data_IF_521893346392
#
_entry.id   IF_521893346392
#
_cell.length_a   1.000
_cell.length_b   1.000
_cell.length_c   1.000
_cell.angle_alpha   90.00
_cell.angle_beta   90.00
_cell.angle_gamma   90.00
#
_symmetry.space_group_name_H-M   'P 1'
#
loop_
_entity.id
_entity.type
_entity.pdbx_description
1 polymer ?
#
# COMPACT_ATOMS: atom_id res chain seq x y z
N UNK A 1 31.94 -57.07 36.19
CA UNK A 1 32.55 -56.36 34.71
C UNK A 1 31.14 -55.12 34.34
N UNK A 2 30.18 -55.81 33.98
CA UNK A 2 29.17 -55.17 33.59
C UNK A 2 28.21 -53.76 34.42
N UNK A 3 28.57 -53.92 35.85
CA UNK A 3 27.97 -53.33 37.02
C UNK A 3 28.75 -51.81 36.75
N UNK A 4 30.24 -52.06 36.53
CA UNK A 4 30.84 -50.59 36.33
C UNK A 4 30.74 -49.75 35.06
N UNK A 5 30.99 -50.44 34.18
CA UNK A 5 30.24 -49.93 32.85
C UNK A 5 29.02 -49.03 32.91
N UNK A 6 27.65 -49.88 33.65
CA UNK A 6 26.47 -48.98 33.86
C UNK A 6 27.05 -47.68 34.45
N UNK A 7 27.43 -47.53 35.17
CA UNK A 7 27.54 -46.36 36.51
C UNK A 7 28.56 -45.27 35.96
N UNK A 8 29.54 -45.95 34.81
CA UNK A 8 30.53 -44.57 33.77
C UNK A 8 29.51 -44.33 32.61
N UNK A 9 28.59 -45.14 32.27
CA UNK A 9 27.75 -44.56 30.91
C UNK A 9 26.68 -43.68 31.50
N UNK A 10 25.85 -43.91 33.18
CA UNK A 10 25.07 -43.25 33.81
C UNK A 10 25.72 -41.57 34.16
N UNK A 11 27.10 -41.96 34.80
CA UNK A 11 27.75 -40.71 35.13
C UNK A 11 28.42 -39.89 33.73
N UNK A 12 28.67 -40.51 32.75
CA UNK A 12 29.01 -39.45 31.42
C UNK A 12 27.50 -38.63 30.74
N UNK A 13 26.57 -39.86 31.00
CA UNK A 13 25.22 -39.08 30.21
C UNK A 13 24.45 -37.72 31.39
N UNK A 14 24.87 -37.96 32.67
CA UNK A 14 24.57 -36.91 33.67
C UNK A 14 25.68 -35.82 33.20
N UNK A 15 26.86 -35.50 32.79
CA UNK A 15 27.84 -35.20 32.80
C UNK A 15 27.65 -34.45 31.58
N UNK A 16 26.87 -34.87 30.63
CA UNK A 16 26.89 -34.13 29.26
C UNK A 16 25.73 -33.12 29.27
N UNK A 17 24.69 -33.79 30.33
CA UNK A 17 23.13 -33.32 30.44
C UNK A 17 23.66 -31.78 30.82
N UNK A 18 24.53 -31.56 31.74
CA UNK A 18 24.91 -30.43 32.62
C UNK A 18 25.59 -29.41 31.38
N UNK A 19 26.71 -29.77 30.75
CA UNK A 19 27.59 -29.61 29.59
C UNK A 19 26.70 -29.09 29.04
N UNK A 20 25.66 -29.27 28.11
CA UNK A 20 24.94 -28.90 26.74
C UNK A 20 24.21 -27.63 27.52
N UNK A 21 23.11 -28.00 28.86
CA UNK A 21 22.52 -27.05 29.74
C UNK A 21 23.55 -25.47 29.77
N UNK A 22 24.66 -25.51 30.29
CA UNK A 22 25.43 -24.39 30.34
C UNK A 22 26.18 -24.04 28.70
N UNK A 23 25.79 -25.03 28.10
CA UNK A 23 26.78 -24.40 26.37
C UNK A 23 25.44 -23.63 25.68
N UNK A 24 24.14 -23.82 26.31
CA UNK A 24 23.02 -23.39 25.39
C UNK A 24 22.62 -21.90 26.00
N UNK A 25 22.81 -21.42 27.08
CA UNK A 25 22.43 -20.19 27.69
C UNK A 25 24.33 -19.23 27.05
N UNK A 26 25.22 -19.97 26.44
CA UNK A 26 25.97 -18.90 25.86
C UNK A 26 25.83 -18.76 24.33
N UNK A 27 24.89 -19.84 23.58
CA UNK A 27 24.71 -19.28 22.12
C UNK A 27 23.35 -18.89 21.84
N UNK A 28 22.44 -18.67 23.09
CA UNK A 28 20.75 -17.86 23.25
C UNK A 28 21.58 -16.53 23.42
N UNK A 29 22.46 -15.80 24.12
CA UNK A 29 23.09 -14.01 24.08
C UNK A 29 23.12 -13.89 22.92
N UNK A 30 24.21 -14.60 21.82
CA UNK A 30 24.89 -14.05 20.56
C UNK A 30 23.83 -14.22 19.32
N UNK A 31 22.92 -15.01 19.27
CA UNK A 31 21.58 -15.16 18.51
C UNK A 31 20.36 -14.46 18.65
N UNK A 32 20.10 -14.08 19.80
CA UNK A 32 19.40 -12.61 20.55
C UNK A 32 19.93 -11.25 20.20
N UNK A 33 20.96 -11.02 19.82
CA UNK A 33 21.60 -9.97 19.77
C UNK A 33 21.92 -9.72 18.05
N UNK A 34 22.07 -10.88 17.47
CA UNK A 34 21.96 -10.50 15.99
C UNK A 34 20.38 -10.36 15.25
N UNK A 35 19.48 -10.98 15.96
CA UNK A 35 18.09 -10.98 15.56
C UNK A 35 17.46 -9.77 16.18
N UNK A 36 18.45 -9.07 17.58
CA UNK A 36 17.37 -8.07 18.06
C UNK A 36 18.24 -6.95 17.18
N UNK A 37 19.30 -6.45 17.00
CA UNK A 37 20.10 -5.77 15.77
C UNK A 37 19.14 -5.61 14.47
N UNK A 38 18.55 -6.83 13.99
CA UNK A 38 17.95 -6.84 12.97
C UNK A 38 16.58 -6.37 13.01
N UNK A 39 15.95 -6.41 14.33
CA UNK A 39 14.74 -5.97 14.65
C UNK A 39 15.01 -4.51 15.17
N UNK A 40 15.96 -4.43 16.26
CA UNK A 40 16.49 -2.89 16.09
C UNK A 40 16.59 -1.79 15.15
N UNK A 41 17.37 -2.70 14.00
CA UNK A 41 17.55 -2.11 12.95
C UNK A 41 16.05 -1.43 12.13
N UNK A 42 15.10 -2.32 12.42
CA UNK A 42 13.90 -2.34 11.78
C UNK A 42 12.70 -1.38 12.98
N UNK A 43 13.40 -0.82 14.19
CA UNK A 43 12.65 0.04 15.44
C UNK A 43 13.45 1.26 15.17
N UNK A 44 14.29 1.50 14.85
CA UNK A 44 13.98 3.12 14.23
C UNK A 44 13.14 3.64 12.89
N UNK A 45 12.14 2.61 12.54
CA UNK A 45 10.95 3.29 12.52
C UNK A 45 10.48 4.44 13.06
N UNK A 46 11.33 5.53 12.77
CA UNK A 46 10.64 6.68 12.69
C UNK A 46 9.00 7.06 12.59
N UNK A 47 8.29 6.82 13.88
CA UNK A 47 6.90 6.97 13.26
C UNK A 47 6.47 8.22 12.52
N UNK A 48 5.68 7.56 11.40
CA UNK A 48 5.22 8.71 10.84
C UNK A 48 4.29 9.16 10.94
N UNK A 49 4.85 10.36 11.85
CA UNK A 49 3.79 11.08 12.76
C UNK A 49 3.04 11.92 11.46
N UNK A 50 1.73 11.17 11.15
CA UNK A 50 0.80 11.96 10.57
C UNK A 50 0.47 13.20 10.89
N UNK A 51 0.84 13.89 11.18
CA UNK A 51 0.36 15.34 11.76
C UNK A 51 -1.31 15.40 11.62
N UNK A 52 -2.28 15.77 12.11
CA UNK A 52 -3.43 16.07 12.36
C UNK A 52 -3.14 17.14 10.87
N UNK A 53 -3.96 17.03 10.21
CA UNK A 53 -4.16 18.34 9.14
C UNK A 53 -5.17 19.57 10.29
N UNK A 54 -3.37 20.54 10.25
CA UNK A 54 -3.09 21.34 10.96
C UNK A 54 -4.58 22.33 11.16
N UNK A 55 -5.38 22.21 10.00
CA UNK A 55 -6.79 22.96 9.81
C UNK A 55 -7.84 22.39 9.79
N UNK A 56 -7.73 20.94 10.19
CA UNK A 56 -9.05 20.62 10.96
C UNK A 56 -9.84 21.12 12.36
N UNK A 57 -10.56 21.20 12.30
CA UNK A 57 -11.19 21.87 13.64
C UNK A 57 -11.39 19.82 14.32
N UNK A 58 -11.55 20.11 15.58
CA UNK A 58 -11.00 18.91 16.87
C UNK A 58 -12.38 18.14 16.50
N UNK A 59 -11.99 17.27 16.60
CA UNK A 59 -13.63 16.05 16.31
C UNK A 59 -14.59 16.01 17.39
N UNK A 60 -13.88 16.51 18.50
CA UNK A 60 -14.70 16.78 19.93
C UNK A 60 -15.45 18.12 19.89
N UNK A 61 -15.65 18.94 18.91
CA UNK A 61 -16.61 20.27 18.54
C UNK A 61 -17.53 20.07 17.73
N UNK A 62 -17.79 18.85 16.72
CA UNK A 62 -18.71 18.59 16.28
C UNK A 62 -18.96 17.36 16.37
N UNK A 63 -20.08 16.92 16.58
CA UNK A 63 -20.77 15.74 16.53
C UNK A 63 -21.52 15.04 14.88
N UNK A 64 -20.03 14.87 14.47
CA UNK A 64 -19.96 14.06 13.10
C UNK A 64 -20.93 12.40 13.35
N UNK A 65 -22.17 12.38 12.56
CA UNK A 65 -22.95 11.77 12.69
C UNK A 65 -22.74 10.24 11.42
N UNK A 66 -21.17 11.00 11.01
CA UNK A 66 -20.90 9.59 10.05
C UNK A 66 -19.86 8.64 10.60
N UNK A 67 -19.79 7.56 10.48
CA UNK A 67 -19.16 6.27 10.98
C UNK A 67 -18.43 5.78 9.36
N UNK A 68 -17.80 5.20 10.31
CA UNK A 68 -16.48 4.79 9.12
C UNK A 68 -16.14 3.00 9.92
N UNK A 69 -16.72 1.80 10.02
CA UNK A 69 -16.04 0.89 10.29
C UNK A 69 -15.76 -0.43 9.81
N UNK A 70 -14.24 -0.37 10.30
CA UNK A 70 -13.11 -1.38 9.52
C UNK A 70 -13.08 -2.82 10.42
N UNK A 71 -13.41 -3.69 9.46
CA UNK A 71 -13.33 -5.02 9.42
C UNK A 71 -11.79 -5.52 8.78
N UNK A 72 -11.64 -6.43 9.67
CA UNK A 72 -10.19 -7.53 8.95
C UNK A 72 -10.80 -9.03 8.56
N UNK A 73 -11.05 -8.96 7.01
CA UNK A 73 -11.45 -10.51 6.47
C UNK A 73 -9.78 -11.39 6.42
N UNK A 74 -10.34 -12.45 7.26
CA UNK A 74 -9.28 -13.31 7.44
C UNK A 74 -9.01 -13.80 6.22
N UNK A 75 -8.23 -13.36 5.08
CA UNK A 75 -8.08 -13.92 4.13
C UNK A 75 -7.15 -15.16 3.95
N UNK A 76 -7.58 -16.17 2.87
CA UNK A 76 -7.11 -17.34 2.64
C UNK A 76 -5.13 -17.13 2.11
N UNK A 77 -5.25 -15.91 2.41
CA UNK A 77 -3.27 -16.05 1.31
C UNK A 77 -2.79 -17.03 2.74
N UNK A 78 -1.41 -17.52 2.09
CA UNK A 78 -0.62 -18.24 2.73
C UNK A 78 0.26 -17.07 3.47
N UNK A 79 0.32 -16.38 3.19
CA UNK A 79 1.40 -15.47 4.17
C UNK A 79 0.44 -14.79 5.24
N UNK A 80 -0.45 -14.51 5.16
CA UNK A 80 -1.80 -14.22 6.05
C UNK A 80 -1.79 -15.44 7.41
N UNK A 81 -1.93 -16.63 6.81
CA UNK A 81 -1.84 -18.06 7.80
C UNK A 81 -0.74 -17.92 8.57
N UNK A 82 0.14 -17.57 8.04
CA UNK A 82 1.96 -17.45 8.67
C UNK A 82 2.07 -15.82 9.41
N UNK A 83 1.84 -15.68 9.09
CA UNK A 83 2.05 -13.74 9.28
C UNK A 83 1.40 -13.15 10.35
N UNK A 84 -0.12 -13.47 10.27
CA UNK A 84 -1.57 -12.84 10.43
C UNK A 84 -1.30 -11.81 9.62
N UNK A 85 -2.63 -10.49 9.61
CA UNK A 85 -2.50 -9.45 8.90
C UNK A 85 -1.67 -8.42 9.90
N UNK A 86 -0.89 -7.23 8.65
CA UNK A 86 0.23 -6.83 8.99
C UNK A 86 -0.62 -5.46 10.06
N UNK A 87 0.22 -5.43 11.21
CA UNK A 87 -0.62 -4.55 12.14
C UNK A 87 -0.30 -3.06 11.66
N UNK A 88 0.76 -2.43 10.74
CA UNK A 88 0.87 -1.25 10.12
C UNK A 88 0.02 -1.16 8.87
N UNK A 89 -0.67 -2.21 8.43
CA UNK A 89 -1.73 -1.72 7.42
C UNK A 89 -3.35 -1.63 7.95
N UNK A 90 -3.65 -2.57 9.38
CA UNK A 90 -4.77 -1.92 9.94
C UNK A 90 -4.58 -0.54 10.88
N UNK A 91 -3.06 -0.47 11.24
CA UNK A 91 -3.16 1.02 11.80
C UNK A 91 -3.41 1.97 10.36
N UNK A 92 -2.33 2.31 9.09
CA UNK A 92 -2.58 2.94 8.21
C UNK A 92 -4.23 2.93 7.73
N UNK A 93 -5.44 2.08 7.83
CA UNK A 93 -6.67 1.75 7.41
C UNK A 93 -7.22 2.70 8.34
N UNK A 94 -6.76 2.76 10.03
CA UNK A 94 -7.48 3.42 11.18
C UNK A 94 -7.54 5.17 10.63
N UNK A 95 -5.58 5.15 10.36
CA UNK A 95 -4.95 6.46 10.57
C UNK A 95 -6.34 7.36 9.28
N UNK A 96 -6.08 6.74 7.84
CA UNK A 96 -7.05 7.01 6.79
C UNK A 96 -8.60 7.30 7.20
N UNK A 97 -9.01 6.60 7.80
CA UNK A 97 -10.24 6.15 8.21
C UNK A 97 -11.06 7.93 9.02
N UNK A 98 -9.93 7.44 10.13
CA UNK A 98 -10.21 8.89 11.03
C UNK A 98 -9.72 10.31 9.98
N UNK A 99 -8.89 9.90 9.73
CA UNK A 99 -8.88 11.41 8.22
C UNK A 99 -10.28 11.73 7.67
N UNK A 100 -10.54 10.74 7.07
CA UNK A 100 -11.57 11.25 6.56
C UNK A 100 -12.72 11.52 7.74
N UNK A 101 -13.23 10.87 8.38
CA UNK A 101 -13.98 11.46 9.43
C UNK A 101 -13.97 12.87 10.04
N UNK A 102 -12.77 13.27 9.96
CA UNK A 102 -12.54 14.64 10.20
C UNK A 102 -12.96 15.78 9.23
N UNK A 103 -12.75 15.21 7.99
CA UNK A 103 -13.06 15.98 6.36
C UNK A 103 -14.77 16.22 6.89
N UNK A 104 -15.29 14.73 6.93
CA UNK A 104 -16.75 14.60 6.30
C UNK A 104 -17.68 14.50 7.74
N UNK A 105 -18.34 15.44 8.26
CA UNK A 105 -19.45 15.75 8.90
C UNK A 105 -20.59 15.19 8.88
N UNK A 106 -21.30 14.54 7.66
CA UNK A 106 -22.52 13.65 7.58
C UNK A 106 -22.79 13.48 6.36
N UNK A 107 -24.16 13.80 5.59
CA UNK A 107 -24.19 13.96 4.77
C UNK A 107 -25.63 14.30 4.17
N UNK A 108 -25.67 15.12 3.16
CA UNK A 108 -27.28 15.89 3.05
C UNK A 108 -28.21 15.66 2.43
N UNK A 109 -29.60 15.30 3.03
CA UNK A 109 -30.65 14.89 1.91
C UNK A 109 -30.67 13.06 2.33
N UNK A 110 -29.59 12.61 2.56
CA UNK A 110 -29.39 10.97 2.99
C UNK A 110 -30.60 10.71 4.49
N UNK A 111 -31.45 9.66 4.10
CA UNK A 111 -32.20 9.46 5.77
C UNK A 111 -30.57 8.90 5.97
N UNK A 112 -30.26 9.26 7.43
CA UNK A 112 -29.39 8.78 8.26
C UNK A 112 -29.82 7.43 8.09
N UNK A 113 -28.46 6.71 8.19
CA UNK A 113 -28.73 5.09 8.06
C UNK A 113 -29.80 4.91 9.57
N UNK A 114 -30.34 4.44 9.89
CA UNK A 114 -31.57 4.34 11.12
C UNK A 114 -30.86 3.75 11.80
N UNK A 115 -30.82 4.34 13.34
CA UNK A 115 -29.88 3.46 13.98
C UNK A 115 -30.22 2.11 14.85
N UNK A 116 -31.48 1.67 13.58
CA UNK A 116 -31.49 0.26 13.43
C UNK A 116 -30.77 -0.80 12.52
N UNK A 117 -30.11 0.16 11.68
CA UNK A 117 -29.70 -0.49 10.24
C UNK A 117 -28.60 -1.77 10.77
N UNK A 118 -29.05 -3.00 11.50
CA UNK A 118 -28.27 -3.62 11.48
C UNK A 118 -28.25 -4.24 9.86
N UNK A 119 -26.23 -4.76 9.93
CA UNK A 119 -25.70 -5.04 8.56
C UNK A 119 -25.12 -6.57 9.16
N UNK A 120 -25.70 -8.01 8.25
CA UNK A 120 -24.94 -9.11 8.10
C UNK A 120 -23.12 -8.70 7.88
N UNK A 121 -22.36 -8.80 8.70
CA UNK A 121 -21.15 -8.44 8.40
C UNK A 121 -20.42 -9.80 7.64
N UNK A 122 -21.13 -11.11 8.10
CA UNK A 122 -21.05 -12.19 6.74
C UNK A 122 -21.32 -12.00 5.76
N UNK A 123 -22.41 -11.06 5.75
CA UNK A 123 -22.86 -10.97 3.67
C UNK A 123 -22.01 -9.83 3.51
N UNK A 124 -22.18 -9.13 4.07
CA UNK A 124 -21.09 -7.79 3.70
C UNK A 124 -19.36 -7.81 3.73
N UNK A 125 -18.91 -9.37 4.17
CA UNK A 125 -17.41 -8.98 4.25
C UNK A 125 -17.21 -10.27 4.59
N UNK A 126 -18.08 -11.41 4.37
CA UNK A 126 -17.64 -12.96 4.75
C UNK A 126 -17.43 -13.09 6.10
N UNK A 127 -16.91 -12.52 6.83
CA UNK A 127 -16.77 -12.55 8.52
C UNK A 127 -17.88 -12.73 9.17
N UNK A 128 -18.02 -13.79 10.52
CA UNK A 128 -18.81 -13.51 11.20
C UNK A 128 -19.01 -15.03 10.97
N UNK A 129 -20.38 -15.32 12.18
CA UNK A 129 -21.47 -16.17 12.42
C UNK A 129 -22.98 -16.37 11.48
N UNK A 130 -23.21 -14.57 10.71
CA UNK A 130 -24.37 -14.37 10.64
C UNK A 130 -25.14 -13.59 11.52
N UNK A 131 -24.15 -13.09 12.66
CA UNK A 131 -25.07 -12.10 13.24
C UNK A 131 -25.18 -11.14 12.45
N UNK A 132 -26.04 -10.35 13.16
CA UNK A 132 -26.79 -8.71 12.42
C UNK A 132 -25.73 -8.04 13.39
N UNK A 133 -25.08 -7.00 13.14
CA UNK A 133 -24.13 -6.28 13.56
C UNK A 133 -24.59 -4.64 13.48
N UNK A 134 -24.53 -3.99 14.40
CA UNK A 134 -24.90 -2.44 14.34
C UNK A 134 -23.83 -1.63 13.95
N UNK A 135 -23.56 -1.47 12.10
CA UNK A 135 -22.51 -0.43 12.08
C UNK A 135 -22.92 0.54 11.51
N UNK A 136 -22.10 1.40 11.13
CA UNK A 136 -22.03 2.71 10.64
C UNK A 136 -22.25 3.11 9.31
N UNK A 137 -21.98 4.39 8.97
CA UNK A 137 -22.59 4.56 7.31
C UNK A 137 -21.59 3.81 6.33
N UNK A 138 -20.81 3.22 6.38
CA UNK A 138 -19.50 2.89 6.01
C UNK A 138 -18.80 1.68 6.54
N UNK A 139 -19.17 0.70 5.96
CA UNK A 139 -18.07 -0.43 6.31
C UNK A 139 -17.00 -0.74 5.59
N UNK A 140 -15.97 -1.23 5.92
CA UNK A 140 -14.95 -1.35 4.83
C UNK A 140 -14.18 -2.99 5.55
N UNK A 141 -13.91 -3.58 4.56
CA UNK A 141 -13.71 -5.20 4.58
C UNK A 141 -12.56 -5.07 3.82
N UNK A 142 -11.13 -5.30 5.05
CA UNK A 142 -9.99 -4.94 4.52
C UNK A 142 -9.39 -6.66 4.20
N UNK A 143 -9.14 -6.82 2.81
CA UNK A 143 -8.67 -8.53 2.65
C UNK A 143 -7.29 -8.22 1.99
N UNK A 144 -6.45 -9.54 2.19
CA UNK A 144 -5.32 -9.58 2.33
C UNK A 144 -5.02 -10.33 1.07
N UNK A 145 -5.05 -10.06 -0.44
CA UNK A 145 -5.35 -10.68 -1.74
C UNK A 145 -3.95 -10.76 -2.27
N UNK A 146 -3.20 -12.37 -2.54
CA UNK A 146 -2.10 -12.93 -3.39
C UNK A 146 -2.82 -13.30 -4.73
N UNK A 147 -2.21 -12.08 -5.24
CA UNK A 147 -2.33 -11.69 -6.80
C UNK A 147 -1.46 -12.67 -7.32
N UNK A 148 -1.59 -13.88 -8.19
CA UNK A 148 -0.65 -14.59 -8.67
C UNK A 148 -1.21 -14.29 -10.49
N UNK A 149 -1.60 -13.37 -10.46
CA UNK A 149 -2.33 -12.49 -11.99
C UNK A 149 -1.17 -11.73 -12.34
N UNK A 150 -0.99 -11.65 -13.65
CA UNK A 150 0.17 -10.54 -14.42
C UNK A 150 -0.30 -9.10 -14.10
N UNK A 151 -1.58 -8.70 -13.44
CA UNK A 151 -1.11 -7.61 -13.01
C UNK A 151 -0.41 -6.69 -11.78
N UNK A 152 0.95 -7.02 -11.72
CA UNK A 152 2.05 -7.05 -10.67
C UNK A 152 1.85 -5.43 -10.39
N UNK A 153 1.22 -4.14 -10.57
CA UNK A 153 1.16 -2.82 -10.24
C UNK A 153 0.25 -2.35 -9.47
N UNK A 154 -0.31 -2.95 -8.77
CA UNK A 154 -1.62 -2.48 -7.84
C UNK A 154 -1.43 -2.70 -6.43
N UNK A 155 -1.09 -1.63 -5.69
CA UNK A 155 -0.71 -1.89 -3.92
C UNK A 155 -2.25 -2.08 -2.97
N UNK A 156 -3.28 -1.30 -3.31
CA UNK A 156 -4.72 -1.47 -2.83
C UNK A 156 -5.63 -1.24 -3.66
N UNK A 157 -6.76 -1.93 -3.81
CA UNK A 157 -7.80 -1.67 -4.07
C UNK A 157 -9.22 -1.36 -3.90
N UNK A 158 -9.85 -0.57 -4.32
CA UNK A 158 -11.45 -0.71 -3.63
C UNK A 158 -12.59 -1.83 -4.68
N UNK A 159 -12.57 -2.53 -4.59
CA UNK A 159 -13.91 -3.58 -4.96
C UNK A 159 -15.35 -2.46 -4.43
N UNK A 160 -15.73 -2.13 -5.51
CA UNK A 160 -17.76 -1.96 -4.93
C UNK A 160 -18.14 -2.88 -5.23
N UNK A 161 -19.65 -3.07 -4.36
CA UNK A 161 -20.51 -3.84 -4.81
C UNK A 161 -21.48 -3.67 -6.20
N UNK A 162 -21.42 -5.07 -7.04
CA UNK A 162 -21.91 -4.99 -7.93
C UNK A 162 -23.59 -4.47 -8.54
N UNK A 163 -24.18 -4.20 -7.46
CA UNK A 163 -25.90 -3.66 -6.70
C UNK A 163 -25.62 -1.92 -7.24
N UNK A 164 -26.49 -1.68 -8.71
CA UNK A 164 -26.47 -0.38 -8.76
C UNK A 164 -28.13 0.04 -7.66
N UNK A 165 -28.29 -0.34 -7.07
CA UNK A 165 -29.81 -0.07 -6.13
C UNK A 165 -29.56 1.51 -5.52
N UNK A 166 -28.30 1.65 -5.21
CA UNK A 166 -27.39 2.45 -4.03
C UNK A 166 -26.80 3.14 -4.98
N UNK A 167 -26.55 4.70 -5.09
CA UNK A 167 -25.16 4.96 -5.22
C UNK A 167 -23.78 5.34 -4.87
N UNK A 168 -24.08 5.08 -3.23
CA UNK A 168 -23.21 4.83 -2.66
C UNK A 168 -23.09 3.39 -1.76
N UNK A 169 -22.15 2.63 -1.53
CA UNK A 169 -22.24 1.26 -1.34
C UNK A 169 -21.90 1.80 0.68
N UNK A 170 -22.91 0.77 1.24
CA UNK A 170 -22.40 0.69 2.55
C UNK A 170 -21.40 -0.07 2.98
N UNK A 171 -21.35 -1.17 2.39
CA UNK A 171 -20.12 -2.16 2.69
C UNK A 171 -19.37 -1.95 1.13
N UNK A 172 -17.90 -2.49 1.54
CA UNK A 172 -16.64 -2.44 0.05
C UNK A 172 -16.07 -3.31 0.70
N UNK A 173 -15.30 -4.21 -0.17
CA UNK A 173 -14.24 -4.45 0.18
C UNK A 173 -12.85 -3.83 -0.59
N UNK A 174 -11.77 -3.53 0.42
CA UNK A 174 -10.76 -3.17 0.31
C UNK A 174 -9.15 -3.83 0.05
N UNK A 175 -9.36 -4.66 -1.14
CA UNK A 175 -8.52 -5.56 -1.12
C UNK A 175 -6.64 -5.13 -1.11
N UNK A 176 -5.56 -5.36 -0.35
CA UNK A 176 -4.46 -5.62 -0.65
C UNK A 176 -3.59 -6.11 -1.16
N UNK A 177 -2.35 -6.25 -1.72
CA UNK A 177 -1.51 -6.60 -2.28
C UNK A 177 -0.63 -7.10 -1.11
N UNK A 178 -0.50 -8.33 -1.13
CA UNK A 178 0.23 -9.08 -0.06
C UNK A 178 1.68 -8.96 -0.15
N UNK A 179 2.11 -9.38 -1.20
CA UNK A 179 3.44 -9.06 -2.04
C UNK A 179 3.89 -7.79 -1.60
N UNK A 180 3.06 -6.91 -1.34
CA UNK A 180 3.39 -5.31 -0.86
C UNK A 180 3.74 -5.31 0.39
N UNK A 181 3.13 -5.91 0.90
CA UNK A 181 2.75 -5.70 2.71
C UNK A 181 4.71 -5.87 3.11
N UNK A 182 4.94 -5.25 4.42
CA UNK A 182 5.88 -5.00 4.50
C UNK A 182 7.29 -4.54 3.79
N UNK A 183 6.64 -3.86 2.49
CA UNK A 183 8.00 -3.21 1.50
C UNK A 183 7.74 -1.88 1.58
N UNK A 184 6.90 -1.51 2.31
CA UNK A 184 6.19 0.33 2.17
C UNK A 184 6.42 0.27 3.74
N UNK A 185 6.59 1.92 3.65
CA UNK A 185 6.80 2.61 5.39
C UNK A 185 5.45 2.83 5.26
N UNK A 186 4.99 3.18 6.63
CA UNK A 186 4.00 3.14 7.59
C UNK A 186 3.38 4.57 6.21
N UNK A 187 4.45 5.61 6.52
CA UNK A 187 3.77 6.50 5.55
C UNK A 187 3.25 6.51 3.95
N UNK A 188 3.90 5.38 3.68
CA UNK A 188 2.95 5.02 2.30
C UNK A 188 2.12 4.18 2.14
N UNK A 189 1.62 3.16 2.95
CA UNK A 189 0.72 3.04 3.66
C UNK A 189 -0.35 3.95 3.98
N UNK A 190 -0.08 5.16 4.85
CA UNK A 190 -1.35 5.64 5.24
C UNK A 190 -1.85 6.67 3.78
N UNK A 191 -0.69 7.02 2.72
CA UNK A 191 -1.50 7.50 1.72
C UNK A 191 -2.12 6.57 0.82
N UNK A 192 -1.76 5.59 0.79
CA UNK A 192 -2.38 4.17 -0.30
C UNK A 192 -3.30 4.17 0.66
N UNK A 193 -3.74 3.97 1.86
CA UNK A 193 -5.16 4.08 2.51
C UNK A 193 -6.56 5.00 2.58
N UNK A 194 -5.64 6.36 2.56
CA UNK A 194 -5.73 7.80 2.78
C UNK A 194 -6.79 8.00 0.58
N UNK A 195 -6.05 7.32 0.04
CA UNK A 195 -6.66 7.27 -0.98
C UNK A 195 -7.75 6.49 -1.50
N UNK A 196 -7.54 4.95 -0.89
CA UNK A 196 -8.07 3.70 -1.32
C UNK A 196 -9.81 3.98 -0.19
N UNK A 197 -9.46 4.81 0.87
CA UNK A 197 -10.77 5.15 1.60
C UNK A 197 -11.61 5.97 0.73
N UNK A 198 -10.90 7.34 -0.20
CA UNK A 198 -11.71 8.43 -0.77
C UNK A 198 -12.11 7.10 -2.09
N UNK A 199 -12.15 6.64 -2.58
CA UNK A 199 -12.75 5.59 -3.43
C UNK A 199 -14.02 4.60 -3.02
N UNK A 200 -13.60 4.28 -1.76
CA UNK A 200 -14.24 3.63 -0.60
C UNK A 200 -15.69 4.46 -0.34
N UNK A 201 -15.62 5.98 -0.52
CA UNK A 201 -16.34 6.88 0.32
C UNK A 201 -17.07 7.48 -1.39
N UNK A 202 -16.96 6.33 -2.59
CA UNK A 202 -17.37 6.86 -3.72
C UNK A 202 -16.84 8.20 -4.70
N UNK A 203 -15.52 7.88 -4.17
CA UNK A 203 -14.91 9.14 -5.53
C UNK A 203 -14.08 7.76 -6.61
N UNK A 204 -15.13 8.12 -7.73
CA UNK A 204 -14.82 6.96 -9.03
C UNK A 204 -15.91 6.84 -9.89
N UNK A 205 -15.66 6.87 -11.37
CA UNK A 205 -16.56 6.50 -12.21
C UNK A 205 -18.19 5.71 -11.89
N UNK A 206 -18.14 4.55 -11.16
CA UNK A 206 -19.89 4.39 -10.94
C UNK A 206 -20.26 5.11 -10.29
N UNK A 207 -19.89 5.62 -9.56
CA UNK A 207 -20.68 6.43 -8.59
C UNK A 207 -20.82 7.98 -8.92
N UNK A 208 -19.89 8.42 -9.54
CA UNK A 208 -20.12 9.61 -10.12
C UNK A 208 -20.98 9.62 -11.69
N UNK A 209 -21.39 8.56 -12.00
CA UNK A 209 -22.27 8.47 -13.52
C UNK A 209 -23.58 8.07 -12.96
N UNK A 210 -24.00 7.19 -11.69
CA UNK A 210 -24.72 7.22 -11.33
C UNK A 210 -25.29 8.66 -10.20
N UNK A 211 -24.75 9.49 -10.26
CA UNK A 211 -25.63 10.65 -10.08
C UNK A 211 -25.43 11.79 -10.55
N UNK A 212 -25.06 11.52 -12.10
CA UNK A 212 -24.72 12.24 -13.35
C UNK A 212 -23.53 13.85 -13.27
N UNK A 213 -22.45 13.37 -12.25
CA UNK A 213 -21.45 13.92 -12.36
C UNK A 213 -20.02 13.65 -13.53
N UNK A 214 -20.41 12.86 -13.74
CA UNK A 214 -19.27 12.31 -15.39
C UNK A 214 -19.90 12.43 -16.36
N UNK A 215 -19.11 12.97 -17.26
CA UNK A 215 -19.72 13.76 -18.09
C UNK A 215 -18.40 13.06 -19.66
N UNK A 216 -18.48 11.66 -19.86
CA UNK A 216 -17.62 11.63 -21.54
C UNK A 216 -18.13 11.95 -22.50
N UNK A 217 -17.07 13.10 -23.05
CA UNK A 217 -16.49 13.65 -24.42
C UNK A 217 -16.46 12.58 -25.06
N UNK A 218 -17.23 12.98 -26.70
CA UNK A 218 -16.53 11.80 -27.97
C UNK A 218 -15.46 11.65 -28.55
N UNK A 219 -14.59 12.58 -27.31
CA UNK A 219 -12.68 12.14 -27.81
C UNK A 219 -12.32 11.28 -26.40
N UNK A 220 -13.00 10.48 -25.78
CA UNK A 220 -12.81 9.34 -24.50
C UNK A 220 -12.61 10.19 -23.48
N UNK A 221 -12.59 11.61 -23.22
CA UNK A 221 -11.98 12.59 -22.38
C UNK A 221 -13.39 12.42 -21.10
N UNK A 222 -12.81 12.22 -19.77
CA UNK A 222 -14.50 12.72 -18.60
C UNK A 222 -14.07 13.44 -18.41
N UNK A 223 -14.80 14.41 -18.04
CA UNK A 223 -14.64 15.77 -17.64
C UNK A 223 -15.90 15.29 -15.64
N UNK A 224 -15.61 15.90 -14.65
CA UNK A 224 -16.32 15.70 -13.31
C UNK A 224 -16.87 16.99 -13.44
N UNK A 225 -17.86 17.21 -13.68
CA UNK A 225 -19.02 17.79 -13.47
C UNK A 225 -20.05 18.53 -12.34
N UNK A 226 -19.30 18.91 -11.13
CA UNK A 226 -19.81 18.47 -9.97
C UNK A 226 -19.82 20.31 -9.43
N UNK A 227 -20.57 21.43 -9.30
CA UNK A 227 -20.66 22.06 -8.97
C UNK A 227 -19.71 23.24 -7.99
N UNK A 228 -19.28 22.42 -7.13
CA UNK A 228 -18.18 22.30 -5.99
C UNK A 228 -16.63 22.36 -6.08
N UNK A 229 -16.92 20.98 -6.61
CA UNK A 229 -15.25 20.70 -7.72
C UNK A 229 -15.03 21.45 -8.37
N UNK A 230 -15.76 22.31 -9.54
CA UNK A 230 -15.83 23.44 -10.53
C UNK A 230 -15.20 24.27 -9.42
N UNK A 231 -16.15 25.14 -8.63
CA UNK A 231 -15.72 25.97 -8.14
C UNK A 231 -14.18 26.53 -7.58
N UNK A 232 -13.68 25.24 -6.95
CA UNK A 232 -12.58 25.19 -6.30
C UNK A 232 -11.49 24.70 -7.82
N UNK A 233 -11.88 24.09 -9.06
CA UNK A 233 -11.03 24.05 -9.88
C UNK A 233 -10.69 25.54 -10.62
N UNK A 234 -11.33 26.30 -10.41
CA UNK A 234 -11.63 27.79 -10.90
C UNK A 234 -10.62 28.71 -9.98
N UNK A 235 -10.53 28.12 -9.09
CA UNK A 235 -9.99 29.50 -7.72
C UNK A 235 -8.87 29.06 -7.89
N UNK A 236 -8.32 27.84 -8.35
CA UNK A 236 -7.02 27.39 -8.23
C UNK A 236 -6.21 27.72 -9.33
N UNK A 237 -7.00 28.32 -10.44
CA UNK A 237 -6.64 28.72 -11.53
C UNK A 237 -7.11 28.16 -12.88
N UNK A 238 -7.65 26.75 -12.95
CA UNK A 238 -8.54 26.32 -13.67
C UNK A 238 -9.28 27.72 -14.70
N UNK A 239 -9.34 27.51 -16.05
CA UNK A 239 -9.89 27.99 -16.71
C UNK A 239 -11.11 28.11 -16.02
N UNK A 240 -11.47 29.33 -16.19
CA UNK A 240 -12.83 30.31 -16.31
C UNK A 240 -13.79 29.78 -17.22
N UNK A 241 -13.36 29.31 -18.66
CA UNK A 241 -14.63 29.03 -19.58
C UNK A 241 -15.48 28.12 -19.28
N UNK A 242 -16.71 28.50 -19.49
CA UNK A 242 -18.01 27.88 -18.92
C UNK A 242 -17.88 26.36 -18.39
N UNK A 243 -16.77 25.69 -19.62
CA UNK A 243 -17.39 24.56 -20.49
C UNK A 243 -16.06 23.53 -19.71
N UNK A 244 -15.03 24.05 -19.10
CA UNK A 244 -14.17 23.33 -18.90
C UNK A 244 -13.84 22.99 -17.16
N UNK A 245 -14.78 21.83 -17.02
CA UNK A 245 -14.26 21.14 -15.92
C UNK A 245 -13.35 20.22 -15.37
N UNK A 246 -12.56 20.13 -13.99
CA UNK A 246 -11.39 18.98 -14.46
C UNK A 246 -11.84 17.61 -14.48
N UNK A 247 -10.89 17.35 -15.68
CA UNK A 247 -10.65 16.29 -16.12
C UNK A 247 -10.11 14.95 -15.27
N UNK A 248 -11.09 14.23 -15.77
CA UNK A 248 -10.46 12.30 -14.80
C UNK A 248 -9.86 11.77 -15.78
N UNK A 249 -8.89 10.92 -15.45
CA UNK A 249 -7.84 9.87 -15.86
C UNK A 249 -8.12 9.28 -17.09
N UNK A 250 -8.24 9.65 -18.34
CA UNK A 250 -8.54 8.76 -19.28
C UNK A 250 -8.06 7.29 -18.85
N UNK A 251 -7.49 7.03 -18.31
CA UNK A 251 -7.37 5.12 -18.25
C UNK A 251 -8.76 4.27 -17.29
N UNK A 252 -8.67 5.23 -16.21
CA UNK A 252 -10.08 4.91 -15.34
C UNK A 252 -10.97 5.54 -14.75
N UNK A 253 -11.26 6.57 -15.04
CA UNK A 253 -12.12 8.16 -14.91
C UNK A 253 -11.94 8.13 -13.26
N UNK A 254 -11.40 7.61 -12.84
CA UNK A 254 -11.10 7.49 -10.87
C UNK A 254 -10.30 8.47 -10.69
N UNK A 255 -9.33 8.83 -10.92
CA UNK A 255 -8.20 9.63 -10.44
C UNK A 255 -8.20 10.69 -11.41
N UNK A 256 -7.74 11.66 -10.56
CA UNK A 256 -7.04 13.00 -11.93
C UNK A 256 -6.03 12.43 -12.55
N UNK A 257 -5.83 12.58 -13.48
CA UNK A 257 -4.96 12.79 -14.49
C UNK A 257 -3.45 12.99 -14.60
N UNK A 258 -2.72 11.92 -14.33
CA UNK A 258 -1.11 12.32 -14.25
C UNK A 258 -0.60 13.90 -14.95
N UNK A 259 -0.73 14.10 -15.78
CA UNK A 259 -0.66 15.40 -16.34
C UNK A 259 -0.92 16.45 -15.84
N UNK A 260 -1.85 16.71 -14.72
CA UNK A 260 -2.50 17.13 -13.72
C UNK A 260 -1.91 18.12 -12.88
N UNK A 261 -1.55 19.68 -12.81
CA UNK A 261 -0.74 20.22 -11.81
C UNK A 261 -0.99 20.35 -10.68
N UNK A 262 -1.89 19.17 -10.03
CA UNK A 262 -1.95 19.08 -8.44
C UNK A 262 -1.23 17.75 -8.16
N UNK A 263 0.60 18.39 -8.25
CA UNK A 263 1.34 17.33 -7.83
C UNK A 263 2.09 18.46 -6.77
N UNK A 264 2.38 17.52 -5.53
CA UNK A 264 1.31 16.42 -5.42
C UNK A 264 0.25 16.13 -4.87
N UNK A 265 -0.66 14.77 -5.14
CA UNK A 265 -2.38 14.64 -4.39
C UNK A 265 -2.28 13.55 -4.48
N UNK A 266 -2.99 13.32 -3.50
CA UNK A 266 -4.08 12.28 -2.98
C UNK A 266 -4.34 11.05 -4.08
N UNK A 267 -5.62 11.57 -4.72
CA UNK A 267 -6.42 11.05 -5.96
C UNK A 267 -5.70 10.93 -7.08
N UNK A 268 -4.37 11.07 -7.43
CA UNK A 268 -3.74 10.57 -8.65
C UNK A 268 -3.56 9.18 -8.33
N UNK A 269 -3.17 8.33 -9.66
CA UNK A 269 -2.93 7.14 -10.09
C UNK A 269 -1.28 6.37 -9.50
N UNK A 270 -0.93 7.00 -8.52
CA UNK A 270 0.40 6.78 -8.57
C UNK A 270 0.74 7.45 -6.90
N UNK A 271 1.39 6.00 -5.75
CA UNK A 271 1.67 7.01 -4.70
C UNK A 271 3.36 7.50 -5.22
N UNK A 272 3.57 8.83 -4.73
CA UNK A 272 4.90 8.97 -4.50
C UNK A 272 5.51 8.67 -3.25
N UNK A 273 6.55 7.71 -3.30
CA UNK A 273 7.09 7.15 -2.36
C UNK A 273 7.92 7.83 -1.61
N UNK A 274 7.77 7.74 -0.51
CA UNK A 274 8.23 8.35 0.75
C UNK A 274 10.04 8.01 0.12
N UNK A 275 10.90 9.31 -0.17
CA UNK A 275 11.91 9.14 -0.08
C UNK A 275 13.04 8.57 0.99
N UNK A 276 13.81 7.64 0.80
CA UNK A 276 14.19 7.28 2.33
C UNK A 276 15.35 8.48 2.48
N UNK A 277 15.55 9.59 2.49
CA UNK A 277 16.99 10.35 2.28
C UNK A 277 16.09 11.44 2.77
N UNK A 278 14.86 12.05 3.05
CA UNK A 278 14.51 13.29 3.67
C UNK A 278 14.89 13.40 4.61
N UNK A 279 16.16 13.83 4.98
CA UNK A 279 16.83 13.47 6.36
C UNK A 279 16.09 14.51 7.44
N UNK A 280 15.48 15.76 6.95
CA UNK A 280 14.79 17.03 7.40
C UNK A 280 13.43 17.22 7.35
N UNK A 281 12.34 16.72 8.28
CA UNK A 281 11.19 17.40 8.48
C UNK A 281 10.18 18.02 6.98
N UNK A 282 10.90 16.66 5.62
CA UNK A 282 9.24 16.97 4.93
C UNK A 282 8.37 15.98 4.77
N UNK A 283 7.28 16.40 4.70
CA UNK A 283 6.11 15.58 4.79
C UNK A 283 5.72 14.87 3.39
N UNK A 284 5.92 13.76 3.62
CA UNK A 284 6.18 12.50 3.04
C UNK A 284 4.45 12.19 2.23
N UNK A 285 3.32 12.39 2.67
CA UNK A 285 1.87 12.76 2.39
C UNK A 285 2.03 13.31 1.26
N UNK A 286 0.89 12.87 0.66
CA UNK A 286 0.44 13.18 -0.58
C UNK A 286 -0.88 14.17 0.07
N UNK A 287 -0.65 15.51 -0.19
CA UNK A 287 -1.80 16.29 -0.15
C UNK A 287 -3.37 15.81 -0.43
N UNK A 288 -4.42 16.27 0.34
CA UNK A 288 -5.67 16.39 -0.13
C UNK A 288 -6.01 17.69 -0.28
N UNK A 289 -6.43 17.59 -1.40
CA UNK A 289 -6.75 19.37 -2.42
C UNK A 289 -8.10 19.89 -1.83
N UNK A 290 -7.75 20.65 -2.09
CA UNK A 290 -9.62 21.64 -1.46
C UNK A 290 -10.49 21.25 -2.88
N UNK A 291 -9.90 20.56 -4.12
CA UNK A 291 -10.95 20.19 -5.27
C UNK A 291 -11.14 18.21 -4.95
N UNK A 292 -9.58 17.93 -4.57
CA UNK A 292 -10.85 16.25 -4.10
C UNK A 292 -11.71 16.46 -2.99
N UNK A 293 -11.76 17.59 -1.78
CA UNK A 293 -12.80 17.70 -1.09
C UNK A 293 -14.30 17.84 -1.61
N UNK A 294 -13.85 19.26 -2.76
CA UNK A 294 -14.87 19.56 -3.22
C UNK A 294 -16.31 18.34 -4.01
N UNK A 295 -15.13 17.26 -4.24
CA UNK A 295 -16.26 16.51 -5.24
C UNK A 295 -16.94 15.36 -4.31
N UNK A 296 -16.29 15.47 -2.73
CA UNK A 296 -17.03 14.75 -2.01
C UNK A 296 -18.72 15.76 -1.29
N UNK A 297 -18.31 17.15 -1.48
CA UNK A 297 -19.26 18.14 -1.59
C UNK A 297 -20.54 17.63 -2.60
N UNK A 298 -19.98 17.88 -3.59
CA UNK A 298 -20.53 17.80 -5.01
C UNK A 298 -21.24 15.81 -4.63
N UNK A 299 -20.74 15.02 -4.15
CA UNK A 299 -21.21 13.78 -3.58
C UNK A 299 -22.16 13.85 -2.60
N UNK A 300 -22.84 15.11 -2.08
CA UNK A 300 -23.70 15.27 -1.01
C UNK A 300 -23.10 14.90 0.21
N UNK A 301 -21.97 14.81 0.66
CA UNK A 301 -21.35 15.15 1.82
C UNK A 301 -21.53 16.17 2.32
N UNK A 302 -21.36 16.64 3.71
CA UNK A 302 -21.38 17.63 4.57
C UNK A 302 -19.50 17.69 4.90
N UNK A 303 -18.72 18.65 4.34
CA UNK A 303 -17.18 18.34 4.20
C UNK A 303 -16.89 19.96 4.86
N UNK A 304 -15.70 19.54 5.61
CA UNK A 304 -15.08 20.96 6.06
C UNK A 304 -13.90 21.00 4.79
N UNK A 305 -14.13 22.18 4.35
CA UNK A 305 -12.99 22.48 3.21
C UNK A 305 -11.87 23.00 3.79
N UNK A 306 -11.49 23.42 4.85
CA UNK A 306 -10.22 23.93 6.06
C UNK A 306 -9.58 22.45 6.50
N UNK A 307 -10.13 21.13 6.29
CA UNK A 307 -9.09 20.39 6.50
C UNK A 307 -8.53 20.25 4.95
N UNK A 308 -8.25 20.75 3.76
CA UNK A 308 -7.56 20.57 3.16
C UNK A 308 -6.45 21.07 3.25
N UNK A 309 -5.19 20.40 2.91
CA UNK A 309 -3.51 20.61 2.97
C UNK A 309 -3.01 21.40 2.31
N UNK A 310 -2.65 22.45 2.95
CA UNK A 310 -2.09 23.77 2.28
C UNK A 310 -1.33 23.63 1.47
N UNK A 311 -0.59 24.43 0.27
CA UNK A 311 0.26 24.28 -0.49
C UNK A 311 0.30 23.72 -2.09
N UNK A 312 -1.05 23.17 -2.35
CA UNK A 312 -1.24 22.80 -3.77
C UNK A 312 -2.06 24.33 -4.21
N UNK A 313 -0.78 24.66 -4.91
CA UNK A 313 -1.47 26.22 -5.66
C UNK A 313 -0.92 25.94 -7.49
N UNK A 314 -1.83 26.12 -8.42
CA UNK A 314 -1.56 25.38 -9.69
C UNK A 314 -0.71 26.78 -10.61
N UNK A 315 0.07 27.32 -9.31
CA UNK A 315 1.13 28.90 -9.85
C UNK A 315 2.00 27.98 -10.71
N UNK A 316 2.49 27.05 -11.13
CA UNK A 316 3.49 26.84 -12.23
C UNK A 316 2.57 25.84 -13.33
N UNK A 317 2.77 26.60 -14.53
CA UNK A 317 2.45 26.61 -15.46
C UNK A 317 0.67 25.64 -15.45
N UNK A 318 -0.08 26.47 -15.58
CA UNK A 318 -1.42 26.40 -16.17
C UNK A 318 -1.35 26.09 -17.89
N UNK A 319 -0.84 24.94 -18.01
CA UNK A 319 -1.05 24.63 -19.92
C UNK A 319 -2.02 24.00 -20.15
N UNK A 320 -2.84 24.18 -21.24
CA UNK A 320 -4.19 24.11 -21.48
C UNK A 320 -4.29 22.54 -21.20
N UNK A 321 -3.41 22.04 -21.73
CA UNK A 321 -3.54 20.21 -21.40
C UNK A 321 -4.49 19.70 -20.35
N UNK A 322 -4.57 20.50 -19.41
CA UNK A 322 -5.74 19.74 -18.14
C UNK A 322 -6.99 20.10 -18.58
N UNK A 323 -7.08 21.00 -19.49
CA UNK A 323 -8.62 21.80 -19.62
C UNK A 323 -9.10 21.15 -21.00
N UNK A 324 -8.13 20.98 -21.94
CA UNK A 324 -8.61 21.20 -23.27
C UNK A 324 -7.51 19.53 -23.50
N UNK A 325 -8.18 18.77 -22.96
CA UNK A 325 -7.60 17.25 -23.82
C UNK A 325 -6.42 17.33 -24.81
N UNK A 326 -5.35 17.26 -24.52
CA UNK A 326 -3.95 17.73 -25.71
C UNK A 326 -4.54 17.46 -27.26
N UNK A 327 -5.60 18.50 -27.79
CA UNK A 327 -5.26 18.39 -29.40
C UNK A 327 -3.69 18.46 -29.42
N UNK A 328 -2.65 17.34 -29.86
CA UNK A 328 -1.76 17.91 -29.72
C UNK A 328 -0.87 18.79 -30.68
N UNK A 329 -0.28 19.87 -30.40
CA UNK A 329 0.49 20.63 -31.05
C UNK A 329 0.80 20.43 -32.59
N UNK A 330 0.09 20.37 -33.53
CA UNK A 330 0.71 19.76 -34.89
C UNK A 330 2.36 20.31 -34.63
N UNK A 331 3.05 19.49 -34.51
CA UNK A 331 4.77 20.13 -34.60
C UNK A 331 4.65 20.59 -35.99
N UNK A 332 4.96 22.35 -36.42
CA UNK A 332 5.19 23.09 -37.69
C UNK A 332 6.13 21.83 -38.24
N UNK A 333 5.79 20.71 -39.44
CA UNK A 333 6.56 20.47 -40.04
C UNK A 333 8.09 21.11 -40.29
N UNK A 334 8.99 21.34 -39.54
CA UNK A 334 10.30 21.39 -40.29
C UNK A 334 10.62 20.50 -41.67
N UNK A 335 10.86 21.35 -42.23
CA UNK A 335 11.29 20.44 -43.71
C UNK A 335 13.01 20.17 -43.51
N UNK A 336 13.21 19.11 -42.90
CA UNK A 336 14.31 18.39 -42.93
C UNK A 336 14.67 17.20 -44.26
N UNK A 337 15.29 18.36 -45.01
CA UNK A 337 16.23 17.10 -46.35
C UNK A 337 17.04 16.60 -45.88
N UNK A 338 16.73 15.85 -45.73
CA UNK A 338 17.86 14.53 -45.83
C UNK A 338 16.99 13.08 -45.93
N UNK A 339 17.66 12.16 -46.54
CA UNK A 339 17.81 11.08 -47.36
C UNK A 339 16.87 9.96 -45.85
N UNK A 340 16.01 9.55 -46.26
CA UNK A 340 15.67 8.04 -45.19
C UNK A 340 16.41 6.93 -45.59
N UNK A 341 17.46 6.30 -45.23
CA UNK A 341 17.69 4.74 -45.10
C UNK A 341 16.68 4.26 -44.04
N UNK A 342 16.11 2.93 -44.87
CA UNK A 342 15.49 2.33 -44.15
C UNK A 342 15.40 1.92 -42.97
N UNK A 343 14.65 1.92 -41.74
CA UNK A 343 14.96 1.45 -40.49
C UNK A 343 14.00 0.41 -40.48
N UNK A 344 14.20 -1.27 -39.99
CA UNK A 344 13.57 -2.27 -40.05
C UNK A 344 13.04 -2.16 -38.08
N UNK A 345 11.59 -2.22 -37.81
CA UNK A 345 11.67 -1.46 -36.66
C UNK A 345 11.45 -2.73 -36.00
N UNK A 346 12.16 -3.72 -36.15
CA UNK A 346 12.12 -5.16 -35.18
C UNK A 346 13.44 -5.39 -34.02
N UNK A 347 14.04 -4.38 -34.49
CA UNK A 347 15.71 -4.60 -33.47
C UNK A 347 15.48 -3.88 -32.71
N UNK A 348 14.83 -2.78 -32.30
CA UNK A 348 14.62 -2.27 -30.71
C UNK A 348 13.86 -2.53 -29.87
N UNK A 349 12.48 -3.17 -30.24
CA UNK A 349 11.75 -3.92 -29.07
C UNK A 349 12.61 -5.25 -28.92
N UNK A 350 13.37 -6.11 -29.92
CA UNK A 350 14.46 -6.91 -29.38
C UNK A 350 15.37 -6.75 -28.79
N UNK A 351 16.00 -5.39 -28.52
CA UNK A 351 17.33 -4.93 -27.26
C UNK A 351 16.56 -4.74 -26.40
N UNK A 352 15.33 -4.22 -26.04
CA UNK A 352 14.91 -3.77 -24.85
C UNK A 352 14.26 -5.62 -24.15
N UNK A 353 13.99 -6.21 -24.91
CA UNK A 353 13.31 -7.73 -23.95
C UNK A 353 14.89 -8.56 -24.08
N UNK A 354 15.99 -8.13 -24.67
CA UNK A 354 17.28 -8.40 -24.18
C UNK A 354 18.02 -7.85 -22.95
N UNK A 355 17.92 -6.75 -22.68
CA UNK A 355 18.36 -6.01 -21.61
C UNK A 355 17.38 -5.90 -20.16
N UNK A 356 15.60 -6.53 -20.66
CA UNK A 356 14.93 -6.96 -19.30
C UNK A 356 15.40 -8.22 -19.10
N UNK A 357 15.75 -9.66 -20.24
CA UNK A 357 16.17 -10.64 -19.49
C UNK A 357 17.72 -10.81 -18.83
N UNK A 358 18.66 -9.82 -19.72
CA UNK A 358 19.90 -9.23 -18.31
C UNK A 358 19.36 -9.19 -16.86
N UNK A 359 18.94 -8.41 -17.05
CA UNK A 359 18.45 -7.58 -15.44
C UNK A 359 17.99 -8.91 -14.90
N UNK A 360 17.01 -9.46 -15.30
CA UNK A 360 16.50 -10.67 -14.75
C UNK A 360 17.61 -11.85 -13.87
N UNK A 361 18.46 -12.38 -14.73
CA UNK A 361 19.19 -13.14 -15.05
C UNK A 361 20.49 -12.59 -13.85
N UNK A 362 20.58 -11.39 -14.04
CA UNK A 362 21.41 -10.99 -12.59
C UNK A 362 20.99 -10.56 -11.39
N UNK A 363 19.83 -10.36 -11.44
CA UNK A 363 19.07 -10.65 -9.89
C UNK A 363 18.76 -12.14 -9.54
N UNK A 364 19.13 -12.96 -10.17
CA UNK A 364 19.11 -14.63 -10.26
C UNK A 364 20.35 -14.76 -9.68
N UNK A 365 21.32 -14.06 -10.05
CA UNK A 365 22.59 -14.78 -9.96
C UNK A 365 22.96 -14.08 -8.58
N UNK A 366 22.32 -12.75 -8.44
CA UNK A 366 22.84 -11.88 -7.37
C UNK A 366 22.27 -13.07 -5.70
N UNK A 367 20.84 -13.46 -6.17
CA UNK A 367 20.10 -14.31 -5.15
C UNK A 367 21.02 -15.72 -4.95
N UNK A 368 21.27 -16.39 -6.06
CA UNK A 368 21.70 -17.38 -5.79
C UNK A 368 23.62 -17.16 -5.35
N UNK A 369 24.12 -16.04 -5.26
CA UNK A 369 25.50 -15.51 -4.76
C UNK A 369 25.30 -15.04 -3.08
N UNK A 370 23.89 -14.87 -2.61
CA UNK A 370 23.74 -14.72 -1.30
C UNK A 370 23.63 -15.56 -0.60
N UNK A 371 22.53 -16.58 -1.33
CA UNK A 371 22.48 -17.97 -0.56
C UNK A 371 23.77 -18.78 -0.82
N UNK A 372 24.61 -18.71 -1.65
CA UNK A 372 26.30 -19.62 -1.42
C UNK A 372 26.64 -18.97 -0.51
N UNK A 373 26.79 -17.72 0.01
CA UNK A 373 27.67 -16.86 0.78
C UNK A 373 26.87 -17.33 2.16
N UNK A 374 25.40 -17.42 2.50
CA UNK A 374 25.23 -18.53 3.72
C UNK A 374 25.10 -19.99 3.80
N UNK A 375 25.36 -20.68 2.99
CA UNK A 375 25.52 -21.79 2.73
C UNK A 375 26.95 -22.07 3.05
N UNK A 376 28.11 -21.07 2.79
CA UNK A 376 29.14 -21.28 3.22
C UNK A 376 29.47 -20.91 4.76
N UNK A 377 28.74 -20.27 5.08
CA UNK A 377 28.38 -19.12 6.84
C UNK A 377 28.26 -20.21 7.41
N UNK A 378 27.20 -21.25 7.39
CA UNK A 378 26.75 -22.55 8.07
C UNK A 378 27.29 -23.42 8.01
N UNK A 379 28.34 -23.76 6.72
CA UNK A 379 29.43 -24.94 6.64
C UNK A 379 30.30 -24.45 7.54
N UNK A 380 30.54 -23.17 7.65
CA UNK A 380 31.90 -22.71 8.20
C UNK A 380 31.39 -22.93 9.99
N UNK A 381 30.40 -22.59 10.57
CA UNK A 381 30.01 -22.86 11.33
C UNK A 381 29.98 -24.21 12.47
N UNK A 382 29.24 -25.47 11.22
CA UNK A 382 29.35 -26.76 12.00
C UNK A 382 30.88 -26.96 12.10
N UNK A 383 32.05 -26.28 10.93
CA UNK A 383 32.62 -26.92 10.82
C UNK A 383 33.87 -26.93 12.46
N UNK A 384 33.41 -25.80 12.47
CA UNK A 384 33.97 -25.06 14.09
C UNK A 384 33.38 -25.95 15.52
N UNK A 385 31.97 -26.67 15.01
CA UNK A 385 31.31 -27.07 15.98
C UNK A 385 31.98 -28.71 15.94
N UNK A 386 32.20 -29.27 14.98
CA UNK A 386 32.81 -30.66 14.88
C UNK A 386 34.51 -30.27 15.46
N UNK A 387 35.14 -29.40 15.29
CA UNK A 387 36.30 -29.18 15.73
C UNK A 387 36.26 -29.16 17.07
N UNK A 388 35.18 -28.46 17.67
CA UNK A 388 34.85 -28.23 19.56
C UNK A 388 35.06 -29.19 19.78
N UNK A 389 33.92 -30.32 19.11
CA UNK A 389 33.29 -31.90 19.77
C UNK A 389 34.61 -32.78 19.61
N UNK A 390 35.27 -32.72 18.64
CA UNK A 390 36.57 -33.89 18.28
C UNK A 390 37.88 -33.31 19.21
N UNK A 391 37.99 -32.18 19.20
CA UNK A 391 39.11 -31.98 20.22
C UNK A 391 38.81 -32.85 22.20
N UNK A 392 37.38 -33.08 22.26
CA UNK A 392 36.80 -33.45 23.62
C UNK A 392 37.55 -35.16 23.87
N UNK A 393 37.50 -35.70 22.67
CA UNK A 393 37.70 -37.12 22.29
C UNK A 393 36.20 -37.94 22.32
N UNK A 394 35.03 -37.18 22.02
CA UNK A 394 33.90 -37.34 22.55
C UNK A 394 33.03 -38.62 21.34
N UNK A 395 33.45 -37.82 19.98
CA UNK A 395 33.36 -38.55 18.73
C UNK A 395 33.96 -38.26 17.71
N UNK A 396 34.60 -39.78 17.05
CA UNK A 396 35.77 -39.51 16.22
C UNK A 396 35.07 -39.38 14.36
N UNK A 397 33.52 -39.73 14.40
CA UNK A 397 33.00 -39.99 13.20
C UNK A 397 32.50 -38.42 12.98
N UNK A 398 32.01 -37.03 13.71
CA UNK A 398 32.16 -36.01 13.08
C UNK A 398 33.20 -35.16 12.39
N UNK A 399 34.18 -36.13 11.99
CA UNK A 399 35.47 -35.06 11.52
C UNK A 399 35.43 -35.63 9.95
N UNK A 400 34.69 -37.39 9.98
CA UNK A 400 34.60 -38.03 8.18
C UNK A 400 33.29 -37.11 7.53
N UNK A 401 32.17 -36.79 8.41
CA UNK A 401 31.11 -37.49 7.53
C UNK A 401 30.53 -35.63 7.30
N UNK A 402 31.36 -34.40 8.01
CA UNK A 402 30.76 -33.32 7.40
C UNK A 402 31.68 -32.60 6.32
N UNK A 403 32.82 -33.03 6.18
CA UNK A 403 33.20 -32.34 4.70
C UNK A 403 32.74 -33.39 3.16
N UNK A 404 31.93 -34.37 3.55
CA UNK A 404 31.26 -35.10 2.45
C UNK A 404 29.99 -34.20 2.03
N UNK A 405 29.45 -33.62 3.70
CA UNK A 405 27.89 -33.22 3.05
C UNK A 405 28.02 -31.74 3.12
N UNK A 406 29.18 -31.27 2.43
CA UNK A 406 29.17 -29.74 2.47
C UNK A 406 29.80 -29.63 1.02
#
# INVERSE_FOLDING_TARGET
MMRIYLVVLVTALLSTRNAVASSMNDTTNTTTTIERKAKEGFALKRDCIWNRPVNCSPKDSLSSSFQIDLHVIKGDSYWEKENGFPPELKQAARVAANTWLRVIRGRHGGRRARPSDMMDLREACGIGDGELTKVGDLVICLELVVDVSSDEDFLARVLLPSSRQEPFPRAVTLEINSVHAGRFYQCDWNNVMLHEVAHALGFGIPVFSALDLAYSSSNGLTTFTGKNAKHEWEAMGGSKNRNRYPLLSEKDGSHWPKTCFLSPEIMKPYLRKAQPKVIFGHDTRQPMSRLTLAVFQDLGYDVDMNCADRGINITEIADDRCAAGGRGRRFRKFKSTKKTKHYSPGAKVWSLFQKRAQIVRYRVLQDLATCRKQIRRYGQALKKICQQVTKKRWFPKCAQEVPQAL
#
